data_IF_098584631416
#
_entry.id   IF_098584631416
#
_cell.length_a   1.000
_cell.length_b   1.000
_cell.length_c   1.000
_cell.angle_alpha   90.00
_cell.angle_beta   90.00
_cell.angle_gamma   90.00
#
_symmetry.space_group_name_H-M   'P 1'
#
loop_
_entity.id
_entity.type
_entity.pdbx_description
1 polymer ?
#
# COMPACT_ATOMS: atom_id res chain seq x y z
N UNK A 1 -12.67 7.61 -6.97
CA UNK A 1 -11.87 7.48 -8.32
C UNK A 1 -10.50 7.94 -8.19
N UNK A 2 -9.14 6.87 -8.54
CA UNK A 2 -8.26 7.36 -8.42
C UNK A 2 -7.38 8.51 -9.19
N UNK A 3 -7.21 8.91 -8.46
CA UNK A 3 -6.56 10.94 -9.41
C UNK A 3 -4.71 10.63 -9.06
N UNK A 4 -4.39 9.47 -8.55
CA UNK A 4 -2.80 9.47 -9.15
C UNK A 4 -2.28 9.66 -7.33
N UNK A 5 -0.78 9.46 -6.97
CA UNK A 5 -0.57 10.05 -5.95
C UNK A 5 0.06 11.51 -5.67
N UNK A 6 0.52 12.18 -4.84
CA UNK A 6 0.50 13.66 -4.88
C UNK A 6 1.88 14.07 -3.50
N UNK A 7 1.77 15.08 -3.38
CA UNK A 7 2.85 15.99 -2.65
C UNK A 7 2.34 15.23 -1.31
N UNK A 8 1.16 14.95 -0.58
CA UNK A 8 1.35 14.32 0.71
C UNK A 8 1.78 13.07 0.54
N UNK A 9 1.78 12.39 -0.29
CA UNK A 9 2.51 10.73 -0.73
C UNK A 9 4.19 11.07 -0.74
N UNK A 10 4.67 12.15 -1.51
CA UNK A 10 5.91 12.29 -0.81
C UNK A 10 6.30 12.41 -0.09
N UNK A 11 5.67 13.65 1.00
CA UNK A 11 5.92 13.89 2.24
C UNK A 11 6.20 13.01 2.98
N UNK A 12 5.45 11.56 3.29
CA UNK A 12 4.99 10.54 3.73
C UNK A 12 6.71 9.99 3.71
N UNK A 13 6.64 9.82 2.62
CA UNK A 13 7.96 8.74 2.15
C UNK A 13 8.99 9.73 2.84
N UNK A 14 9.54 10.70 2.57
CA UNK A 14 10.61 11.72 2.84
C UNK A 14 10.75 11.28 4.06
N UNK A 15 9.66 11.50 5.06
CA UNK A 15 9.57 11.03 6.71
C UNK A 15 10.17 10.03 6.82
N UNK A 16 9.57 8.88 6.30
CA UNK A 16 10.01 7.84 6.68
C UNK A 16 11.49 7.45 6.54
N UNK A 17 12.01 8.46 4.85
CA UNK A 17 13.40 8.02 4.41
C UNK A 17 14.38 9.01 5.77
N UNK A 18 13.95 9.67 6.04
CA UNK A 18 14.53 10.74 7.24
C UNK A 18 15.15 9.78 8.34
N UNK A 19 13.91 9.28 9.03
CA UNK A 19 13.98 7.93 10.13
C UNK A 19 13.04 7.13 9.68
N UNK A 20 13.35 5.91 9.73
CA UNK A 20 12.38 4.97 9.40
C UNK A 20 12.29 4.09 10.71
N UNK A 21 11.19 4.82 11.29
CA UNK A 21 10.48 4.15 12.21
C UNK A 21 9.43 3.68 12.38
N UNK A 22 8.83 3.04 13.70
CA UNK A 22 7.01 2.96 14.14
C UNK A 22 6.50 4.04 14.80
N UNK A 23 7.69 5.16 15.08
CA UNK A 23 7.51 6.46 15.97
C UNK A 23 6.66 7.74 14.81
N UNK A 24 7.86 7.52 13.67
CA UNK A 24 7.75 8.02 12.32
C UNK A 24 6.53 8.35 11.74
N UNK A 25 6.31 6.77 11.85
CA UNK A 25 4.77 6.31 10.83
C UNK A 25 3.54 7.04 11.52
N UNK A 26 3.61 6.72 12.95
CA UNK A 26 2.82 6.74 13.75
C UNK A 26 2.39 8.75 13.72
N UNK A 27 3.55 8.99 13.77
CA UNK A 27 3.28 10.76 13.50
C UNK A 27 3.20 11.53 12.20
N UNK A 28 3.26 10.61 11.29
CA UNK A 28 2.77 10.96 10.43
C UNK A 28 1.74 9.74 9.87
N UNK A 29 0.73 9.56 10.12
CA UNK A 29 -0.39 8.52 10.11
C UNK A 29 -1.37 9.26 9.15
N UNK A 30 -1.94 10.32 9.60
CA UNK A 30 -2.91 11.36 8.10
C UNK A 30 -2.19 11.31 7.05
N UNK A 31 -0.50 11.65 7.01
CA UNK A 31 -0.28 11.39 5.74
C UNK A 31 0.00 10.52 5.04
N UNK A 32 0.02 9.25 5.62
CA UNK A 32 0.36 7.79 5.08
C UNK A 32 -1.62 7.63 4.67
N UNK A 33 -2.25 7.55 5.70
CA UNK A 33 -3.77 7.90 5.08
C UNK A 33 -4.65 8.01 4.38
N UNK A 34 -4.24 9.36 3.60
CA UNK A 34 -4.45 10.36 2.91
C UNK A 34 -3.50 10.35 0.98
N UNK A 35 -2.41 10.18 1.82
CA UNK A 35 -1.25 10.04 0.43
C UNK A 35 -0.64 8.82 -0.17
N UNK A 36 -1.11 7.46 0.74
CA UNK A 36 -1.04 6.10 0.60
C UNK A 36 -1.76 5.15 0.05
N UNK A 37 -2.76 5.29 1.69
CA UNK A 37 -3.89 4.05 2.00
C UNK A 37 -5.09 4.22 1.00
N UNK A 38 -5.43 5.55 1.14
CA UNK A 38 -6.85 6.25 0.14
C UNK A 38 -6.43 5.67 -1.16
N UNK A 39 -5.15 6.53 -1.57
CA UNK A 39 -5.27 6.56 -3.23
C UNK A 39 -5.07 4.77 -3.47
N UNK A 40 -4.18 4.18 -2.55
CA UNK A 40 -3.96 2.56 -3.12
C UNK A 40 -5.60 1.70 -3.03
N UNK A 41 -6.62 2.27 -2.01
CA UNK A 41 -7.77 1.92 -2.06
C UNK A 41 -8.50 1.95 -3.39
N UNK A 42 -8.44 3.59 -3.61
CA UNK A 42 -9.12 3.80 -4.49
C UNK A 42 -8.77 2.72 -6.33
N UNK A 43 -7.23 3.16 -6.86
CA UNK A 43 -6.74 2.65 -7.58
C UNK A 43 -6.95 0.48 -7.06
N UNK A 44 -7.10 0.11 -6.51
CA UNK A 44 -6.97 -1.34 -6.00
C UNK A 44 -8.70 -1.49 -6.58
N UNK A 45 -10.17 -0.56 -6.23
CA UNK A 45 -11.22 -0.79 -6.65
C UNK A 45 -11.67 -0.41 -8.39
N UNK A 46 -10.49 0.19 -9.21
CA UNK A 46 -10.75 0.17 -10.31
C UNK A 46 -9.75 -0.75 -11.31
N UNK A 47 -8.88 -1.16 -10.39
CA UNK A 47 -8.05 -2.58 -10.95
C UNK A 47 -9.14 -3.63 -10.41
N UNK A 48 -9.68 -3.74 -9.71
CA UNK A 48 -10.38 -4.75 -9.54
C UNK A 48 -11.45 -5.10 -10.21
N UNK A 49 -12.45 -3.92 -11.03
CA UNK A 49 -13.49 -3.76 -11.54
C UNK A 49 -12.81 -4.25 -13.39
N UNK A 50 -11.51 -3.88 -13.70
CA UNK A 50 -11.30 -4.03 -14.50
C UNK A 50 -11.50 -5.93 -14.93
N UNK A 51 -9.85 -5.87 -13.80
CA UNK A 51 -9.90 -7.36 -14.12
C UNK A 51 -10.67 -8.60 -13.82
N UNK A 52 -11.49 -7.92 -13.23
CA UNK A 52 -13.10 -9.15 -12.66
C UNK A 52 -13.57 -9.49 -13.83
N UNK A 53 -13.69 -8.26 -14.62
CA UNK A 53 -14.66 -8.65 -16.20
C UNK A 53 -13.67 -9.17 -16.96
N UNK A 54 -12.50 -10.00 -16.84
CA UNK A 54 -11.22 -10.89 -17.46
C UNK A 54 -11.54 -11.62 -17.15
N UNK A 55 -11.71 -12.07 -15.59
CA UNK A 55 -10.95 -13.47 -15.53
C UNK A 55 -12.21 -13.41 -14.03
N UNK A 56 -13.49 -13.90 -13.80
CA UNK A 56 -14.21 -13.63 -12.59
C UNK A 56 -13.69 -14.76 -11.76
N UNK A 57 -12.54 -15.68 -11.55
CA UNK A 57 -12.20 -16.78 -10.55
C UNK A 57 -10.71 -15.92 -10.18
N UNK A 58 -10.61 -14.19 -10.26
CA UNK A 58 -9.63 -13.83 -10.05
C UNK A 58 -9.93 -13.50 -8.13
N UNK A 59 -8.51 -14.01 -7.31
CA UNK A 59 -9.14 -13.81 -5.92
C UNK A 59 -8.66 -12.09 -5.47
N UNK A 60 -9.33 -11.64 -4.94
CA UNK A 60 -9.72 -10.28 -4.51
C UNK A 60 -9.53 -10.35 -3.19
N UNK A 61 -8.86 -9.88 -2.32
CA UNK A 61 -9.43 -9.60 -1.02
C UNK A 61 -8.18 -8.16 -1.04
N UNK A 62 -8.60 -6.96 -0.15
CA UNK A 62 -7.87 -6.19 0.02
C UNK A 62 -6.96 -5.61 0.46
N UNK A 63 -7.33 -6.62 1.44
CA UNK A 63 -6.10 -6.76 2.78
C UNK A 63 -4.91 -7.08 2.26
N UNK A 64 -5.06 -8.88 1.56
CA UNK A 64 -3.74 -9.46 0.52
C UNK A 64 -3.32 -8.52 -0.49
N UNK A 65 -4.23 -7.95 -1.17
CA UNK A 65 -3.47 -7.17 -2.33
C UNK A 65 -3.16 -5.56 -2.08
N UNK A 66 -3.50 -5.17 -1.26
CA UNK A 66 -2.38 -3.83 -0.93
C UNK A 66 -1.67 -3.77 0.05
N UNK A 67 -0.54 -3.79 -0.18
CA UNK A 67 0.23 -3.58 0.70
C UNK A 67 0.26 -2.84 2.05
N UNK A 68 0.71 -3.44 2.91
CA UNK A 68 0.90 -2.73 4.70
C UNK A 68 1.94 -1.59 4.65
N UNK A 69 1.94 -0.85 5.67
CA UNK A 69 2.85 -0.02 6.18
C UNK A 69 4.15 -0.49 6.71
N UNK A 70 4.07 -1.79 6.89
CA UNK A 70 4.74 -2.38 7.74
C UNK A 70 5.68 -3.79 7.29
N UNK A 71 7.41 -3.74 7.37
CA UNK A 71 8.30 -4.54 6.89
C UNK A 71 7.69 -5.81 8.02
N UNK A 72 8.03 -6.97 7.20
CA UNK A 72 8.20 -8.03 8.49
C UNK A 72 9.64 -7.52 9.01
N UNK A 73 9.21 -7.75 10.41
CA UNK A 73 10.09 -7.70 11.88
C UNK A 73 11.29 -8.56 11.05
N UNK A 74 10.81 -10.00 11.59
CA UNK A 74 12.18 -10.54 10.93
C UNK A 74 13.06 -10.54 10.69
N UNK A 75 12.92 -9.98 9.20
CA UNK A 75 14.06 -9.60 8.10
C UNK A 75 14.14 -8.20 8.23
N UNK A 76 13.50 -7.07 8.71
CA UNK A 76 13.69 -5.52 8.39
C UNK A 76 13.48 -4.95 9.94
N UNK A 77 14.47 -5.53 10.85
CA UNK A 77 14.33 -4.61 11.72
C UNK A 77 14.84 -3.57 11.99
N UNK A 78 15.30 -2.87 11.14
CA UNK A 78 15.86 -1.99 10.83
C UNK A 78 15.29 -0.58 10.38
N UNK A 79 14.70 -1.24 9.63
CA UNK A 79 13.59 -0.39 8.68
C UNK A 79 12.29 -0.95 8.88
N UNK A 80 11.72 -0.51 10.01
CA UNK A 80 10.25 -1.56 9.93
C UNK A 80 9.34 -0.49 9.44
N UNK A 81 9.29 0.32 8.72
CA UNK A 81 8.16 0.64 7.73
C UNK A 81 8.71 0.75 5.81
N UNK A 82 7.64 0.58 5.41
CA UNK A 82 8.09 0.24 3.42
C UNK A 82 8.30 1.71 3.51
N UNK A 83 9.27 1.89 2.19
CA UNK A 83 9.45 3.23 1.34
C UNK A 83 8.64 2.87 0.12
N UNK A 84 7.80 2.21 0.25
CA UNK A 84 7.39 1.83 -1.30
C UNK A 84 5.66 1.50 -0.54
N UNK A 85 4.94 1.23 -1.76
CA UNK A 85 3.62 1.01 -1.69
C UNK A 85 3.31 -0.24 -2.94
N UNK A 86 2.31 -1.19 -3.32
CA UNK A 86 1.99 -1.84 -3.97
C UNK A 86 0.71 -2.04 -4.07
N UNK A 87 0.11 -3.09 -5.10
CA UNK A 87 -0.97 -3.62 -5.15
C UNK A 87 -0.91 -5.26 -5.67
N UNK A 88 -1.07 -6.38 -5.55
CA UNK A 88 -1.13 -7.32 -6.40
C UNK A 88 -2.33 -8.20 -6.18
N UNK A 89 -2.70 -8.52 -7.42
CA UNK A 89 -3.90 -9.31 -7.38
C UNK A 89 -3.08 -10.84 -7.69
N UNK A 90 -3.92 -12.13 -7.52
CA UNK A 90 -3.12 -13.40 -7.50
C UNK A 90 -4.36 -14.16 -7.69
N UNK A 91 -4.10 -15.28 -9.10
CA UNK A 91 -5.36 -16.51 -9.08
C UNK A 91 -5.25 -17.27 -8.21
N UNK A 92 -6.48 -17.95 -8.10
CA UNK A 92 -6.56 -19.09 -7.17
C UNK A 92 -5.53 -20.24 -7.92
N UNK A 93 -4.54 -21.00 -6.80
CA UNK A 93 -3.81 -21.72 -6.65
C UNK A 93 -2.30 -21.52 -7.14
N UNK A 94 -2.25 -20.00 -6.93
CA UNK A 94 -1.24 -19.33 -6.99
C UNK A 94 -1.06 -18.76 -5.56
N UNK A 95 0.50 -18.85 -5.05
CA UNK A 95 0.40 -18.00 -3.64
C UNK A 95 1.90 -17.07 -3.90
#
# INVERSE_FOLDING_TARGET
>A
MFQGFNEITIRYYEAVRKENSRAVHKENELLYLEGVKQPLEELYFELYNYFSKLDSDLLSNKRRCISSAYNDARFCSETPIKEYCYIRFKLPGTD
#
